data_IF_964168803555
#
_entry.id   IF_964168803555
#
_cell.length_a   1.000
_cell.length_b   1.000
_cell.length_c   1.000
_cell.angle_alpha   90.00
_cell.angle_beta   90.00
_cell.angle_gamma   90.00
#
_symmetry.space_group_name_H-M   'P 1'
#
loop_
_entity.id
_entity.type
_entity.pdbx_description
1 polymer ?
#
# COMPACT_ATOMS: atom_id res chain seq x y z
N UNK A 1 15.14 -5.68 0.15
CA UNK A 1 15.77 -4.91 0.84
C UNK A 1 16.06 -4.87 2.45
N UNK A 2 17.24 -4.95 3.35
CA UNK A 2 16.87 -4.87 4.82
C UNK A 2 16.36 -3.97 4.96
N UNK A 3 16.04 -3.98 6.11
CA UNK A 3 15.99 -2.25 7.26
C UNK A 3 17.33 -1.56 7.28
N UNK A 4 18.36 -2.08 7.49
CA UNK A 4 19.79 -2.02 7.25
C UNK A 4 20.48 -1.18 6.27
N UNK A 5 19.83 -1.60 4.75
CA UNK A 5 20.35 -1.30 3.96
C UNK A 5 19.46 -0.16 3.56
N UNK A 6 18.56 0.11 3.63
CA UNK A 6 17.23 1.51 3.65
C UNK A 6 17.93 2.49 4.10
N UNK A 7 18.42 2.46 5.82
CA UNK A 7 19.11 3.29 6.72
C UNK A 7 20.17 3.35 5.71
N UNK A 8 20.99 2.80 5.11
CA UNK A 8 22.59 3.36 4.82
C UNK A 8 22.58 3.92 3.63
N UNK A 9 21.14 3.33 2.76
CA UNK A 9 21.08 4.36 1.58
C UNK A 9 20.37 5.27 1.68
N UNK A 10 19.78 5.99 3.00
CA UNK A 10 19.19 7.24 2.96
C UNK A 10 19.56 8.06 3.55
N UNK A 11 19.95 9.29 3.01
CA UNK A 11 20.75 9.96 3.21
C UNK A 11 20.19 11.01 4.29
N UNK A 12 19.19 11.21 4.79
CA UNK A 12 18.38 11.73 5.48
C UNK A 12 16.98 11.49 5.49
N UNK A 13 16.54 10.90 6.98
CA UNK A 13 15.42 10.52 7.42
C UNK A 13 14.07 11.44 6.35
N UNK A 14 12.94 10.46 5.72
CA UNK A 14 12.20 10.94 5.19
C UNK A 14 11.09 11.37 6.67
N UNK A 15 10.54 12.55 6.72
CA UNK A 15 9.15 13.40 7.19
C UNK A 15 8.26 13.78 6.30
N UNK A 16 7.50 13.49 7.74
CA UNK A 16 5.53 14.42 6.93
C UNK A 16 6.45 15.26 6.44
N UNK A 17 7.02 16.58 6.46
CA UNK A 17 7.01 17.47 5.59
C UNK A 17 7.45 17.36 4.76
N UNK A 18 8.96 16.46 4.83
CA UNK A 18 9.20 16.23 3.14
C UNK A 18 9.01 15.56 2.40
N UNK A 19 8.08 14.98 2.87
CA UNK A 19 7.63 14.01 1.71
C UNK A 19 6.24 14.80 1.20
N UNK A 20 5.50 15.82 2.20
CA UNK A 20 4.51 16.78 1.51
C UNK A 20 5.73 17.74 0.66
N UNK A 21 6.42 18.34 1.06
CA UNK A 21 7.25 19.65 0.37
C UNK A 21 7.47 18.92 -1.34
N UNK A 22 7.74 17.70 -1.13
CA UNK A 22 8.42 16.44 -2.76
C UNK A 22 7.09 16.30 -3.41
N UNK A 23 6.11 15.75 -2.52
CA UNK A 23 4.49 15.91 -3.65
C UNK A 23 4.65 17.05 -4.37
N UNK A 24 4.28 18.59 -3.02
CA UNK A 24 3.89 19.49 -4.02
C UNK A 24 4.95 20.08 -5.43
N UNK A 25 6.32 19.74 -4.98
CA UNK A 25 7.36 19.57 -6.07
C UNK A 25 6.96 19.50 -7.13
N UNK A 26 6.66 17.63 -7.11
CA UNK A 26 6.22 16.84 -8.33
C UNK A 26 4.98 17.80 -8.69
N UNK A 27 4.37 18.03 -8.53
CA UNK A 27 3.32 19.46 -8.83
C UNK A 27 1.61 18.49 -8.36
N UNK A 28 1.50 17.55 -7.01
CA UNK A 28 0.45 17.62 -6.60
C UNK A 28 -0.19 18.59 -5.89
N UNK A 29 -1.31 18.96 -6.28
CA UNK A 29 -2.26 20.36 -5.56
C UNK A 29 -3.49 19.79 -4.78
N UNK A 30 -3.97 21.21 -4.11
CA UNK A 30 -5.07 21.07 -3.34
C UNK A 30 -6.20 20.47 -4.32
N UNK A 31 -6.91 19.95 -3.52
CA UNK A 31 -7.98 19.22 -4.76
C UNK A 31 -8.17 18.57 -5.88
N UNK A 32 -6.77 18.07 -6.09
CA UNK A 32 -6.78 16.99 -7.22
C UNK A 32 -7.75 15.78 -6.53
N UNK A 33 -7.98 14.35 -7.95
CA UNK A 33 -8.58 13.38 -7.70
C UNK A 33 -7.21 12.32 -8.10
N UNK A 34 -6.36 11.96 -7.27
CA UNK A 34 -5.34 10.91 -7.81
C UNK A 34 -5.76 9.57 -7.45
N UNK A 35 -4.79 8.66 -8.27
CA UNK A 35 -4.65 7.43 -7.87
C UNK A 35 -3.42 6.76 -7.04
N UNK A 36 -2.98 6.66 -6.67
CA UNK A 36 -1.82 6.39 -5.83
C UNK A 36 -1.33 5.12 -5.99
N UNK A 37 0.28 4.41 -6.83
CA UNK A 37 1.04 3.30 -6.30
C UNK A 37 2.24 3.78 -5.83
N UNK A 38 2.58 3.08 -4.44
CA UNK A 38 3.86 3.14 -3.73
C UNK A 38 4.61 1.89 -3.36
N UNK A 39 5.87 2.83 -3.33
CA UNK A 39 6.87 1.24 -2.52
C UNK A 39 7.51 2.10 -1.63
N UNK A 40 7.43 2.11 -0.18
CA UNK A 40 7.73 2.35 1.37
C UNK A 40 9.26 2.08 0.95
N UNK A 41 9.44 1.31 0.42
CA UNK A 41 11.29 1.11 0.80
C UNK A 41 12.00 1.79 -0.47
N UNK A 42 11.25 2.64 -1.37
CA UNK A 42 11.63 3.00 -2.34
C UNK A 42 11.99 4.66 -1.91
N UNK A 43 11.29 5.18 -0.99
CA UNK A 43 11.27 6.15 -0.31
C UNK A 43 12.54 6.68 0.14
N UNK A 44 13.33 5.60 0.89
CA UNK A 44 14.39 5.39 1.71
C UNK A 44 13.69 5.36 2.95
N UNK A 45 14.08 5.10 4.41
CA UNK A 45 14.27 5.67 5.56
C UNK A 45 12.85 6.64 6.13
N UNK A 46 11.57 6.47 6.37
CA UNK A 46 10.53 6.86 6.24
C UNK A 46 10.23 6.95 8.21
N UNK A 47 9.96 7.96 8.86
CA UNK A 47 10.01 8.49 10.10
C UNK A 47 8.80 7.76 10.23
N UNK A 48 8.21 7.16 11.16
CA UNK A 48 6.59 6.72 11.53
C UNK A 48 5.81 5.88 10.00
N UNK A 49 6.97 5.32 8.97
CA UNK A 49 6.47 4.51 7.67
C UNK A 49 5.42 4.75 6.95
N UNK A 50 4.39 3.97 6.88
CA UNK A 50 3.85 4.27 6.11
C UNK A 50 2.46 5.28 6.09
N UNK A 51 2.06 5.21 7.56
CA UNK A 51 1.24 6.44 8.56
C UNK A 51 1.81 7.56 7.71
N UNK A 52 3.16 7.78 7.76
CA UNK A 52 3.82 9.38 7.55
C UNK A 52 3.41 9.67 6.30
N UNK A 53 3.18 8.98 4.94
CA UNK A 53 3.03 9.04 3.68
C UNK A 53 1.50 8.78 3.47
N UNK A 54 0.68 8.36 4.14
CA UNK A 54 -0.52 8.59 4.09
C UNK A 54 -0.99 10.02 4.55
N UNK A 55 -0.47 10.38 5.40
CA UNK A 55 -0.50 11.89 6.36
C UNK A 55 0.03 13.22 5.19
N UNK A 56 1.13 12.73 4.69
CA UNK A 56 1.69 13.69 3.74
C UNK A 56 0.63 13.64 2.32
N UNK A 57 0.20 12.94 1.94
CA UNK A 57 -0.90 13.06 0.79
C UNK A 57 -2.06 13.69 1.24
N UNK A 58 -2.27 13.60 2.49
CA UNK A 58 -3.40 14.20 2.63
C UNK A 58 -3.41 15.69 2.74
N UNK A 59 -2.11 15.68 3.60
CA UNK A 59 -1.71 17.07 4.04
C UNK A 59 -1.38 18.55 2.29
N UNK A 60 -1.42 17.60 1.21
CA UNK A 60 -1.03 18.26 0.03
C UNK A 60 -2.57 17.83 -0.56
N UNK A 61 -3.28 16.78 -0.74
CA UNK A 61 -4.42 16.77 -1.93
C UNK A 61 -5.59 17.65 -0.85
N UNK A 62 -5.43 18.18 0.65
CA UNK A 62 -6.46 18.54 1.38
C UNK A 62 -7.96 17.72 1.23
N UNK A 63 -9.02 17.85 2.33
CA UNK A 63 -10.19 17.50 2.27
C UNK A 63 -11.24 17.83 0.85
N UNK A 64 -10.53 18.82 0.01
CA UNK A 64 -11.56 19.11 -0.99
C UNK A 64 -10.97 17.94 -2.38
N UNK A 65 -9.71 17.05 -1.83
CA UNK A 65 -9.28 16.46 -3.36
C UNK A 65 -10.06 14.89 -2.90
N UNK A 66 -9.50 13.93 -3.89
CA UNK A 66 -9.27 12.51 -3.22
C UNK A 66 -8.22 11.46 -3.63
N UNK A 67 -8.36 11.02 -2.55
CA UNK A 67 -7.02 9.94 -2.74
C UNK A 67 -7.61 8.30 -3.03
N UNK A 68 -7.43 7.71 -4.12
CA UNK A 68 -7.54 6.49 -4.24
C UNK A 68 -6.33 5.41 -4.29
N UNK A 69 -6.35 4.24 -4.02
CA UNK A 69 -5.52 3.10 -4.16
C UNK A 69 -6.28 1.57 -4.41
N UNK A 70 -5.79 0.77 -4.84
CA UNK A 70 -6.02 -0.26 -5.39
C UNK A 70 -6.06 -0.96 -3.89
N UNK A 71 -7.01 -1.41 -4.07
CA UNK A 71 -7.01 -2.80 -2.79
C UNK A 71 -7.34 -4.37 -3.33
N UNK A 72 -6.93 -4.18 -4.05
CA UNK A 72 -6.57 -6.03 -4.95
C UNK A 72 -6.61 -7.15 -4.10
N UNK A 73 -7.16 -8.29 -3.74
CA UNK A 73 -7.47 -8.95 -2.86
C UNK A 73 -6.83 -10.43 -3.85
N UNK A 74 -5.71 -10.59 -4.06
CA UNK A 74 -5.65 -11.97 -5.32
C UNK A 74 -5.68 -13.55 -4.35
N UNK A 75 -5.58 -13.40 -3.12
CA UNK A 75 -5.41 -14.44 -2.59
C UNK A 75 -7.17 -14.87 -2.78
N UNK A 76 -7.99 -14.25 -2.80
CA UNK A 76 -9.49 -14.72 -2.72
C UNK A 76 -10.07 -14.83 -4.47
N UNK A 77 -9.31 -16.01 -4.87
CA UNK A 77 -9.22 -16.32 -5.96
C UNK A 77 -9.25 -18.38 -6.71
N UNK A 78 -9.42 -18.36 -7.19
CA UNK A 78 -9.67 -19.93 -7.75
C UNK A 78 -8.19 -20.62 -7.48
N UNK A 79 -7.62 -21.29 -6.59
CA UNK A 79 -6.65 -22.52 -6.73
C UNK A 79 -5.63 -22.80 -7.76
N UNK A 80 -6.75 -23.15 -8.88
CA UNK A 80 -6.41 -23.47 -9.87
C UNK A 80 -5.68 -22.26 -11.23
N UNK A 81 -5.43 -21.18 -10.78
CA UNK A 81 -5.02 -20.17 -11.12
C UNK A 81 -3.45 -19.87 -10.32
N UNK A 82 -3.36 -20.19 -9.19
CA UNK A 82 -2.32 -19.94 -8.68
C UNK A 82 -0.73 -20.06 -9.24
N UNK A 83 -0.06 -19.56 -9.06
CA UNK A 83 1.63 -19.86 -9.83
C UNK A 83 2.65 -18.99 -9.09
N UNK A 84 2.20 -18.64 -7.98
CA UNK A 84 3.41 -17.74 -7.35
C UNK A 84 2.76 -18.22 -5.73
N UNK A 85 3.02 -18.92 -5.25
CA UNK A 85 3.65 -20.53 -5.64
C UNK A 85 2.29 -21.22 -6.23
N UNK A 86 2.34 -22.15 -6.62
CA UNK A 86 1.08 -23.26 -6.61
C UNK A 86 0.74 -24.20 -5.76
N UNK A 87 -0.35 -24.30 -5.20
CA UNK A 87 -0.58 -25.63 -4.13
C UNK A 87 -1.09 -26.42 -5.01
N UNK A 88 -0.95 -27.98 -3.99
CA UNK A 88 -0.90 -29.25 -4.70
C UNK A 88 -2.76 -29.11 -5.35
N UNK A 89 -2.86 -29.64 -6.07
CA UNK A 89 -3.95 -30.08 -6.94
C UNK A 89 -5.34 -30.32 -6.18
N UNK A 90 -4.62 -31.36 -5.42
CA UNK A 90 -5.65 -32.69 -4.32
C UNK A 90 -6.66 -31.29 -2.87
N UNK A 91 -5.76 -30.53 -2.71
CA UNK A 91 -6.33 -29.14 -1.71
C UNK A 91 -6.99 -28.27 -2.57
N UNK A 92 -7.35 -28.03 -3.97
CA UNK A 92 -8.22 -26.95 -4.58
C UNK A 92 -9.56 -27.00 -4.03
N UNK A 93 -10.09 -27.85 -4.04
CA UNK A 93 -11.33 -28.65 -3.52
C UNK A 93 -11.74 -27.75 -1.99
N UNK A 94 -10.97 -28.25 -1.59
CA UNK A 94 -10.82 -28.29 0.36
C UNK A 94 -11.09 -26.45 0.52
N UNK A 95 -9.63 -25.92 -0.77
CA UNK A 95 -9.81 -24.56 -0.43
C UNK A 95 -11.04 -23.60 -1.25
N UNK A 96 -11.85 -24.56 -1.85
CA UNK A 96 -12.62 -23.94 -2.88
C UNK A 96 -13.93 -23.77 -1.63
N UNK A 97 -13.71 -24.94 -1.02
CA UNK A 97 -14.89 -24.54 0.30
C UNK A 97 -14.59 -24.51 1.18
N UNK A 98 -13.62 -23.98 1.76
CA UNK A 98 -13.13 -23.27 3.02
C UNK A 98 -12.36 -21.95 2.93
N UNK A 99 -11.98 -21.32 2.06
CA UNK A 99 -11.92 -19.76 1.49
C UNK A 99 -12.75 -18.94 2.05
N UNK A 100 -12.41 -17.92 2.94
CA UNK A 100 -12.85 -16.90 3.50
C UNK A 100 -13.59 -15.70 2.92
N UNK A 101 -14.85 -15.87 2.90
CA UNK A 101 -15.61 -15.05 1.69
C UNK A 101 -14.76 -13.55 1.85
N UNK A 102 -14.88 -12.91 1.24
CA UNK A 102 -14.29 -11.16 0.70
C UNK A 102 -15.31 -10.38 1.82
N UNK A 103 -14.31 -9.76 2.30
CA UNK A 103 -14.95 -8.57 3.36
C UNK A 103 -14.26 -7.23 3.38
N UNK A 104 -15.18 -6.20 2.88
CA UNK A 104 -14.01 -4.99 2.64
C UNK A 104 -13.13 -4.38 3.98
N UNK A 105 -13.97 -4.79 4.95
CA UNK A 105 -13.52 -4.48 6.51
C UNK A 105 -11.88 -4.70 6.76
N UNK A 106 -11.60 -6.52 7.00
CA UNK A 106 -10.81 -6.93 7.20
C UNK A 106 -10.07 -7.81 5.88
N UNK A 107 -10.38 -8.11 4.71
CA UNK A 107 -9.71 -8.82 3.92
C UNK A 107 -8.51 -8.41 3.14
N UNK A 108 -7.27 -8.85 3.88
CA UNK A 108 -6.29 -8.03 3.40
C UNK A 108 -5.92 -7.99 1.95
N UNK A 109 -5.25 -7.26 1.77
CA UNK A 109 -4.77 -6.88 -0.08
C UNK A 109 -3.38 -7.80 -0.22
N UNK A 110 -3.25 -8.01 -1.66
CA UNK A 110 -2.11 -9.01 -1.98
C UNK A 110 -0.96 -8.20 -3.16
N UNK A 111 -0.20 -7.83 -2.30
CA UNK A 111 1.06 -6.73 -3.02
C UNK A 111 0.87 -5.70 -3.42
N UNK A 112 -0.23 -4.89 -3.01
CA UNK A 112 -0.42 -3.95 -3.08
C UNK A 112 0.19 -2.98 -2.20
N UNK A 113 1.21 -3.42 -0.60
CA UNK A 113 2.63 -2.85 -0.30
C UNK A 113 1.82 -1.87 1.06
N UNK A 114 2.39 -2.01 2.03
CA UNK A 114 2.21 -1.21 3.11
C UNK A 114 1.48 -0.10 3.58
N UNK A 115 1.89 1.22 2.55
CA UNK A 115 1.16 2.11 2.30
C UNK A 115 -0.59 1.87 2.09
N UNK A 116 -0.73 0.86 1.18
CA UNK A 116 -2.22 0.52 0.98
C UNK A 116 -2.87 0.19 2.27
N UNK A 117 -2.20 -0.93 3.04
CA UNK A 117 -2.78 -1.67 3.99
C UNK A 117 -2.80 -0.43 5.00
N UNK A 118 -2.19 0.26 5.37
CA UNK A 118 -2.74 1.36 6.29
C UNK A 118 -4.09 2.01 5.63
N UNK A 119 -3.91 2.81 4.37
CA UNK A 119 -4.88 3.16 4.12
C UNK A 119 -6.09 3.00 4.22
N UNK A 120 -6.21 1.75 3.83
CA UNK A 120 -7.71 0.87 3.94
C UNK A 120 -8.00 0.95 4.98
N UNK A 121 -7.36 1.23 6.15
CA UNK A 121 -8.32 1.06 7.45
C UNK A 121 -8.20 2.49 8.10
N UNK A 122 -7.94 3.96 7.45
CA UNK A 122 -7.26 4.71 8.15
C UNK A 122 -9.00 5.19 7.92
N UNK A 123 -9.00 6.29 9.36
CA UNK A 123 -10.33 6.75 9.74
C UNK A 123 -10.81 8.25 8.65
#
# INVERSE_FOLDING_TARGET
MSEKDIINNTPAPRTRLSLAKDLRQLGVEPGMTLIMHSSLSALGWVCGGAVTVVQALMDVVTPAGTIVMPTQSGGNSDPAQWAHPPIPQDWWQTVRDMLPIYDPRFTPTSGMGQVVEVFRTWP
#
